data_IF_553162055512
#
_entry.id   IF_553162055512
#
_cell.length_a   1.000
_cell.length_b   1.000
_cell.length_c   1.000
_cell.angle_alpha   90.00
_cell.angle_beta   90.00
_cell.angle_gamma   90.00
#
_symmetry.space_group_name_H-M   'P 1'
#
loop_
_entity.id
_entity.type
_entity.pdbx_description
1 polymer ?
#
# COMPACT_ATOMS: atom_id res chain seq x y z
N UNK A 1 -8.27 27.02 -11.66
CA UNK A 1 -7.29 25.54 -10.79
C UNK A 1 -8.88 25.50 -9.94
N UNK A 2 -9.76 25.97 -9.77
CA UNK A 2 -11.47 25.54 -9.29
C UNK A 2 -11.77 24.07 -10.08
N UNK A 3 -12.03 24.92 -11.14
CA UNK A 3 -12.82 23.51 -12.47
C UNK A 3 -12.19 22.49 -12.95
N UNK A 4 -11.10 22.84 -12.85
CA UNK A 4 -9.81 21.32 -13.00
C UNK A 4 -9.90 20.46 -11.96
N UNK A 5 -10.32 20.95 -10.54
CA UNK A 5 -10.26 19.99 -9.50
C UNK A 5 -11.92 19.81 -9.54
N UNK A 6 -12.69 20.19 -9.46
CA UNK A 6 -13.45 19.65 -9.91
C UNK A 6 -14.03 18.52 -10.66
N UNK A 7 -13.01 18.82 -12.05
CA UNK A 7 -13.46 17.85 -13.34
C UNK A 7 -12.71 16.76 -12.79
N UNK A 8 -11.53 16.64 -12.07
CA UNK A 8 -10.76 15.43 -11.71
C UNK A 8 -11.77 14.78 -10.63
N UNK A 9 -12.23 15.40 -9.60
CA UNK A 9 -13.35 14.56 -8.50
C UNK A 9 -14.07 13.93 -9.29
N UNK A 10 -15.01 14.40 -10.43
CA UNK A 10 -16.06 14.41 -11.08
C UNK A 10 -15.50 12.77 -12.07
N UNK A 11 -14.67 12.77 -12.39
CA UNK A 11 -14.13 11.63 -13.59
C UNK A 11 -13.51 10.42 -12.25
N UNK A 12 -12.91 10.98 -11.45
CA UNK A 12 -11.89 9.69 -10.53
C UNK A 12 -13.15 8.95 -10.01
N UNK A 13 -14.42 9.82 -9.47
CA UNK A 13 -15.52 9.10 -8.85
C UNK A 13 -16.21 7.99 -9.54
N UNK A 14 -16.29 8.47 -10.73
CA UNK A 14 -16.90 6.92 -11.77
C UNK A 14 -15.70 6.31 -12.03
N UNK A 15 -15.06 6.15 -11.99
CA UNK A 15 -13.59 5.16 -12.31
C UNK A 15 -13.08 4.42 -11.25
N UNK A 16 -13.00 5.10 -9.99
CA UNK A 16 -12.92 4.37 -8.66
C UNK A 16 -14.28 3.32 -8.30
N UNK A 17 -15.68 3.86 -8.74
CA UNK A 17 -16.93 3.20 -8.71
C UNK A 17 -16.76 1.92 -9.61
N UNK A 18 -16.26 1.93 -10.80
CA UNK A 18 -16.00 0.64 -11.82
C UNK A 18 -14.99 -0.22 -10.98
N UNK A 19 -13.95 0.23 -10.83
CA UNK A 19 -12.33 -0.60 -10.26
C UNK A 19 -12.56 -0.85 -8.86
N UNK A 20 -14.58 -0.77 -7.80
CA UNK A 20 -14.60 -1.37 -6.74
C UNK A 20 -13.57 -1.14 -5.94
N UNK A 21 -13.19 -0.31 -6.09
CA UNK A 21 -11.63 0.87 -5.10
C UNK A 21 -12.53 1.27 -3.84
N UNK A 22 -13.37 0.72 -2.54
CA UNK A 22 -13.54 1.44 -1.74
C UNK A 22 -13.20 2.55 -1.22
N UNK A 23 -12.73 3.46 -1.40
CA UNK A 23 -11.79 5.03 -0.77
C UNK A 23 -12.91 5.95 -0.90
N UNK A 24 -13.28 6.22 0.23
CA UNK A 24 -14.05 7.33 0.43
C UNK A 24 -13.31 8.79 0.34
N UNK A 25 -12.18 8.58 0.42
CA UNK A 25 -11.17 9.68 0.31
C UNK A 25 -10.16 10.14 -0.58
N UNK A 26 -10.57 10.15 -1.31
CA UNK A 26 -10.12 10.53 -3.35
C UNK A 26 -10.02 12.21 -3.42
N UNK A 27 -10.64 13.18 -2.94
CA UNK A 27 -10.95 14.75 -2.44
C UNK A 27 -9.24 14.78 -1.76
N UNK A 28 -9.12 14.07 -0.41
CA UNK A 28 -8.12 14.04 0.09
C UNK A 28 -6.62 14.14 -0.66
N UNK A 29 -6.72 12.55 -1.12
CA UNK A 29 -5.68 12.33 -1.63
C UNK A 29 -5.47 13.24 -2.84
N UNK A 30 -6.20 13.66 -3.55
CA UNK A 30 -5.75 14.47 -5.02
C UNK A 30 -5.70 16.03 -4.32
N UNK A 31 -6.24 16.13 -3.51
CA UNK A 31 -5.25 17.60 -2.49
C UNK A 31 -4.14 17.60 -2.48
N UNK A 32 -3.84 16.28 -1.65
CA UNK A 32 -2.62 16.13 -1.36
C UNK A 32 -1.39 15.86 -2.54
N UNK A 33 -1.77 15.21 -4.07
CA UNK A 33 -1.20 15.10 -4.83
C UNK A 33 -0.45 16.64 -5.82
N UNK A 34 -1.65 17.36 -5.44
CA UNK A 34 -1.83 18.82 -6.20
C UNK A 34 -0.98 19.61 -5.23
N UNK A 35 -1.02 19.66 -3.65
CA UNK A 35 -0.37 20.17 -3.22
C UNK A 35 1.14 20.30 -2.79
N UNK A 36 1.54 18.88 -2.79
CA UNK A 36 2.64 18.26 -2.98
C UNK A 36 3.15 18.31 -3.88
N UNK A 37 2.73 18.76 -5.04
CA UNK A 37 3.55 18.87 -6.22
C UNK A 37 3.78 17.49 -6.86
N UNK A 38 3.46 16.68 -6.55
CA UNK A 38 3.58 14.56 -6.86
C UNK A 38 3.05 14.57 -8.58
N UNK A 39 2.34 15.72 -8.86
CA UNK A 39 1.56 15.11 -9.93
C UNK A 39 1.53 16.80 -10.35
N UNK A 40 1.85 17.07 -11.83
CA UNK A 40 1.59 18.58 -12.75
C UNK A 40 0.14 18.67 -12.88
N UNK A 41 -0.17 19.47 -12.15
CA UNK A 41 -1.33 20.25 -12.91
C UNK A 41 -1.67 21.02 -14.31
N UNK A 42 -0.47 20.95 -15.23
CA UNK A 42 -0.37 21.09 -16.21
C UNK A 42 -0.61 20.26 -17.31
N UNK A 43 -1.33 18.72 -16.51
CA UNK A 43 -1.52 17.50 -17.49
C UNK A 43 -2.43 18.32 -17.43
N UNK A 44 -3.11 17.50 -18.58
CA UNK A 44 -4.79 17.25 -18.87
C UNK A 44 -5.18 15.86 -18.17
N UNK A 45 -6.90 16.63 -17.45
CA UNK A 45 -7.20 15.90 -16.24
C UNK A 45 -7.55 13.99 -16.66
N UNK A 46 -7.73 13.55 -17.59
CA UNK A 46 -7.13 12.30 -17.91
C UNK A 46 -5.74 11.83 -17.39
N UNK A 47 -4.95 12.42 -18.24
CA UNK A 47 -3.93 12.19 -17.83
C UNK A 47 -3.33 12.12 -16.44
N UNK A 48 -3.89 13.03 -15.69
CA UNK A 48 -3.66 13.19 -14.32
C UNK A 48 -4.47 12.63 -12.95
N UNK A 49 -5.77 11.67 -13.99
CA UNK A 49 -6.64 10.84 -13.26
C UNK A 49 -5.61 9.47 -13.56
N UNK A 50 -4.94 9.35 -14.32
CA UNK A 50 -4.41 7.83 -14.90
C UNK A 50 -2.92 7.64 -13.97
N UNK A 51 -1.97 8.86 -13.71
CA UNK A 51 -1.36 8.94 -12.68
C UNK A 51 -1.62 8.39 -11.39
N UNK A 52 -2.69 9.02 -10.67
CA UNK A 52 -3.17 9.04 -9.60
C UNK A 52 -3.20 7.42 -9.14
N UNK A 53 -4.40 7.05 -10.32
CA UNK A 53 -4.82 5.39 -10.63
C UNK A 53 -3.32 4.31 -10.55
N UNK A 54 -2.35 4.99 -11.41
CA UNK A 54 -1.14 4.21 -11.27
C UNK A 54 -0.09 4.06 -9.91
N UNK A 55 -0.41 5.06 -9.06
CA UNK A 55 -0.15 5.41 -8.17
C UNK A 55 -0.93 4.99 -6.73
N UNK A 56 -2.26 4.66 -6.71
CA UNK A 56 -3.39 4.12 -5.88
C UNK A 56 -3.34 1.99 -6.27
N UNK A 57 -2.87 1.80 -7.54
CA UNK A 57 -2.82 0.63 -7.50
C UNK A 57 -2.11 -0.14 -6.71
N UNK A 58 -2.34 -1.02 -6.07
CA UNK A 58 -1.48 -2.35 -5.31
C UNK A 58 -0.44 -2.36 -6.16
N UNK A 59 1.17 -2.13 -5.87
CA UNK A 59 1.88 -2.57 -6.71
C UNK A 59 1.81 -4.01 -6.39
N UNK A 60 2.19 -4.74 -7.60
CA UNK A 60 1.62 -6.34 -7.83
C UNK A 60 2.63 -6.60 -7.05
N UNK A 61 2.36 -7.78 -6.42
CA UNK A 61 3.34 -8.65 -5.13
C UNK A 61 3.56 -10.01 -5.80
N UNK A 62 4.14 -10.68 -6.30
CA UNK A 62 4.61 -11.57 -6.28
C UNK A 62 4.53 -12.06 -5.01
N UNK A 63 3.36 -13.39 -4.85
CA UNK A 63 2.96 -13.72 -3.22
C UNK A 63 3.95 -14.79 -2.96
N UNK A 64 4.16 -15.63 -4.80
CA UNK A 64 5.48 -17.13 -4.22
C UNK A 64 6.50 -16.10 -3.64
N UNK A 65 7.22 -15.20 -4.07
CA UNK A 65 8.42 -14.86 -3.33
C UNK A 65 7.77 -14.21 -1.69
N UNK A 66 6.62 -13.33 -1.70
CA UNK A 66 6.68 -12.93 -0.66
C UNK A 66 6.88 -14.41 0.79
N UNK A 67 5.86 -15.00 0.24
CA UNK A 67 5.68 -16.42 1.27
C UNK A 67 7.47 -16.72 1.64
N UNK A 68 7.68 -17.34 0.27
CA UNK A 68 8.88 -17.59 0.70
C UNK A 68 10.11 -16.57 1.73
N UNK A 69 9.57 -15.51 1.77
CA UNK A 69 10.75 -14.27 2.39
C UNK A 69 10.18 -14.82 3.56
N UNK A 70 9.25 -14.55 3.45
CA UNK A 70 8.24 -14.68 4.89
C UNK A 70 8.60 -15.88 5.92
N UNK A 71 8.82 -16.98 5.47
CA UNK A 71 8.85 -18.48 5.98
C UNK A 71 10.56 -18.05 6.15
N UNK A 72 11.21 -17.59 5.00
CA UNK A 72 12.70 -17.55 5.77
C UNK A 72 13.01 -16.43 6.91
N UNK A 73 12.30 -15.66 6.69
CA UNK A 73 12.21 -14.56 8.06
C UNK A 73 11.85 -14.82 9.42
N UNK A 74 10.72 -15.65 9.04
CA UNK A 74 10.18 -16.68 10.49
C UNK A 74 10.86 -17.16 11.14
N UNK A 75 11.46 -17.98 10.16
CA UNK A 75 12.64 -19.47 10.64
C UNK A 75 13.66 -18.59 10.99
N UNK A 76 14.56 -17.12 10.65
CA UNK A 76 15.35 -16.92 11.07
C UNK A 76 15.31 -16.22 12.48
N UNK A 77 13.98 -15.55 12.75
CA UNK A 77 13.67 -14.73 13.86
C UNK A 77 12.83 -15.24 14.72
N UNK A 78 12.97 -16.96 15.25
CA UNK A 78 11.91 -17.54 16.19
C UNK A 78 12.13 -16.22 17.04
N UNK A 79 12.61 -15.99 18.17
CA UNK A 79 12.59 -15.18 19.29
C UNK A 79 12.10 -14.27 19.19
N UNK A 80 11.70 -13.58 18.08
CA UNK A 80 10.67 -12.57 17.81
C UNK A 80 8.98 -12.93 17.44
N UNK A 81 8.86 -14.12 16.51
CA UNK A 81 7.70 -14.77 16.68
C UNK A 81 7.75 -14.92 18.27
N UNK A 82 8.12 -15.84 19.10
CA UNK A 82 7.55 -16.19 20.37
C UNK A 82 7.27 -14.76 21.31
N UNK A 83 8.29 -13.44 21.15
CA UNK A 83 8.16 -12.39 21.75
C UNK A 83 6.56 -11.43 21.37
N UNK A 84 5.97 -12.08 19.69
CA UNK A 84 4.75 -11.31 19.24
C UNK A 84 3.39 -12.60 19.97
N UNK A 85 3.94 -13.93 20.14
CA UNK A 85 3.05 -14.44 20.65
C UNK A 85 3.12 -14.34 22.02
N UNK A 86 3.55 -13.38 22.78
CA UNK A 86 3.62 -12.91 24.01
C UNK A 86 2.59 -11.43 24.41
N UNK A 87 2.52 -10.95 23.09
CA UNK A 87 1.43 -10.06 23.19
C UNK A 87 3.04 -8.62 22.66
N UNK A 88 4.04 -8.89 22.64
CA UNK A 88 4.53 -7.88 22.45
C UNK A 88 4.91 -7.12 20.76
N UNK A 89 3.84 -6.28 20.51
CA UNK A 89 3.63 -5.47 19.17
C UNK A 89 4.85 -5.74 18.12
N UNK A 90 6.06 -4.86 19.35
CA UNK A 90 7.33 -4.07 18.47
C UNK A 90 7.61 -5.08 17.73
N UNK A 91 7.65 -6.23 18.18
CA UNK A 91 8.54 -7.79 17.43
C UNK A 91 7.85 -8.18 15.96
N UNK A 92 6.67 -7.63 15.92
CA UNK A 92 6.19 -7.79 14.82
C UNK A 92 6.48 -6.62 13.60
N UNK A 93 6.50 -5.87 14.32
CA UNK A 93 7.02 -4.82 13.37
C UNK A 93 8.48 -4.40 12.85
N UNK A 94 9.18 -5.17 13.92
CA UNK A 94 10.37 -5.84 13.69
C UNK A 94 9.96 -6.58 12.51
N UNK A 95 9.84 -7.95 12.36
CA UNK A 95 9.59 -9.17 11.36
C UNK A 95 8.88 -8.09 10.06
N UNK A 96 7.76 -7.62 9.68
CA UNK A 96 7.81 -6.91 8.77
C UNK A 96 8.78 -5.81 8.37
N UNK A 97 9.45 -5.32 8.60
CA UNK A 97 10.65 -4.95 8.52
C UNK A 97 11.59 -5.72 7.66
N UNK A 98 12.22 -7.00 8.25
CA UNK A 98 12.90 -7.31 7.68
C UNK A 98 12.22 -8.14 6.08
N UNK A 99 10.96 -8.28 6.47
CA UNK A 99 10.40 -9.01 4.98
C UNK A 99 10.13 -7.68 3.73
N UNK A 100 10.07 -6.57 4.21
CA UNK A 100 10.48 -5.63 3.17
C UNK A 100 11.71 -4.96 2.71
N UNK A 101 12.34 -5.35 3.23
CA UNK A 101 14.20 -5.44 3.33
C UNK A 101 14.54 -6.30 2.46
N UNK A 102 14.48 -7.58 2.59
CA UNK A 102 14.61 -8.90 1.61
C UNK A 102 13.47 -8.37 0.29
N UNK A 103 12.42 -8.01 0.48
CA UNK A 103 11.60 -7.94 -0.90
C UNK A 103 12.06 -6.14 -1.22
N UNK A 104 13.41 -5.96 -0.95
CA UNK A 104 13.63 -4.63 -1.32
C UNK A 104 12.42 -3.54 -1.95
N UNK A 105 11.06 -3.65 -0.74
CA UNK A 105 10.62 -2.15 -0.64
C UNK A 105 9.14 -2.78 -1.73
N UNK A 106 9.50 -4.36 -2.57
CA UNK A 106 8.35 -4.70 -4.14
C UNK A 106 6.74 -4.57 -2.86
N UNK A 107 7.13 -5.09 -1.61
CA UNK A 107 5.82 -5.13 -0.79
C UNK A 107 5.41 -4.31 0.28
N UNK A 108 4.55 -3.64 0.85
CA UNK A 108 3.80 -2.87 1.70
C UNK A 108 3.42 -3.32 3.08
N UNK A 109 4.04 -3.03 3.99
CA UNK A 109 3.93 -3.24 5.31
C UNK A 109 2.88 -3.64 5.97
N UNK A 110 1.57 -2.76 5.71
CA UNK A 110 0.10 -3.48 5.87
C UNK A 110 0.32 -4.78 5.74
N UNK A 111 0.31 -5.17 4.08
CA UNK A 111 -0.06 -6.41 3.72
C UNK A 111 1.13 -7.25 4.04
N UNK A 112 2.17 -6.74 4.26
CA UNK A 112 3.17 -7.68 4.91
C UNK A 112 3.45 -8.46 6.54
N UNK A 113 2.44 -7.60 7.26
CA UNK A 113 1.69 -7.94 8.33
C UNK A 113 0.58 -8.76 8.67
N UNK A 114 -0.20 -8.62 7.48
CA UNK A 114 -1.45 -9.28 8.00
C UNK A 114 -1.28 -10.57 7.06
N UNK A 115 0.13 -10.76 6.22
CA UNK A 115 0.17 -12.23 6.19
C UNK A 115 0.96 -13.19 6.78
N UNK A 116 1.75 -11.77 7.88
CA UNK A 116 2.48 -12.36 8.51
C UNK A 116 1.83 -13.05 10.30
N UNK A 117 0.93 -12.46 10.25
CA UNK A 117 -0.09 -12.57 11.24
C UNK A 117 -0.97 -14.04 10.86
N UNK A 118 -1.38 -13.89 10.23
CA UNK A 118 -2.17 -15.21 9.16
C UNK A 118 -1.24 -16.48 9.58
N UNK A 119 0.05 -16.52 9.01
CA UNK A 119 0.75 -17.96 9.37
C UNK A 119 0.83 -17.82 10.75
N UNK A 120 1.61 -16.74 11.81
CA UNK A 120 1.65 -17.65 12.66
C UNK A 120 0.13 -17.21 13.49
N UNK A 121 -0.83 -17.05 13.43
CA UNK A 121 -2.09 -17.27 14.45
C UNK A 121 -2.49 -18.87 13.53
N UNK A 122 -2.33 -19.16 12.98
CA UNK A 122 -2.75 -20.72 12.08
C UNK A 122 -2.17 -21.81 13.25
#
# INVERSE_FOLDING_TARGET
MAEYFETIISKIKNQIAKLHIKNQNYKQIIANFIVNKKISTQLSVDKFINRIIEDLKPKEVDKGLLNEVIDKVLKNNQKAVEDYQKGKTNAMMFLVGQVMKEMKGKAEAKMVKEEIEGIIKK
#
